data_IF_579388474614
#
_entry.id   IF_579388474614
#
_cell.length_a   1.000
_cell.length_b   1.000
_cell.length_c   1.000
_cell.angle_alpha   90.00
_cell.angle_beta   90.00
_cell.angle_gamma   90.00
#
_symmetry.space_group_name_H-M   'P 1'
#
loop_
_entity.id
_entity.type
_entity.pdbx_description
1 polymer ?
#
# COMPACT_ATOMS: atom_id res chain seq x y z
N UNK A 1 -3.82 -12.61 24.15
CA UNK A 1 -4.26 -11.57 23.25
C UNK A 1 -3.96 -10.56 23.13
N UNK A 2 -3.23 -9.54 22.41
CA UNK A 2 -3.43 -8.22 22.78
C UNK A 2 -3.80 -7.72 21.28
N UNK A 3 -5.06 -6.61 21.54
CA UNK A 3 -5.42 -6.56 20.11
C UNK A 3 -5.19 -4.95 20.61
N UNK A 4 -4.00 -4.41 20.47
CA UNK A 4 -3.66 -2.85 20.83
C UNK A 4 -4.35 -1.80 18.79
N UNK A 5 -5.38 -1.78 19.10
CA UNK A 5 -6.33 -0.52 18.26
C UNK A 5 -5.59 0.33 18.77
N UNK A 6 -4.74 0.83 18.83
CA UNK A 6 -4.10 2.59 19.15
C UNK A 6 -4.63 3.32 17.64
N UNK A 7 -5.40 3.55 17.21
CA UNK A 7 -5.88 4.62 15.82
C UNK A 7 -4.82 5.95 15.68
N UNK A 8 -4.30 6.41 16.95
CA UNK A 8 -3.31 7.68 17.63
C UNK A 8 -1.86 7.40 17.31
N UNK A 9 -1.22 8.10 16.71
CA UNK A 9 -0.10 7.99 16.38
C UNK A 9 0.58 9.26 17.00
N UNK A 10 1.25 8.95 18.54
CA UNK A 10 1.87 9.74 19.53
C UNK A 10 3.52 10.06 18.74
N UNK A 11 3.63 11.42 18.40
CA UNK A 11 5.42 11.62 18.15
C UNK A 11 5.69 12.80 18.95
N UNK A 12 6.76 12.91 19.21
CA UNK A 12 7.69 13.85 20.12
C UNK A 12 8.83 14.85 19.46
N UNK A 13 8.61 16.00 19.50
CA UNK A 13 9.62 16.50 18.73
C UNK A 13 10.51 17.09 19.24
N UNK A 14 11.77 17.26 18.68
CA UNK A 14 13.00 18.09 19.90
C UNK A 14 12.81 19.81 20.46
N UNK A 15 11.19 20.32 19.80
CA UNK A 15 10.61 21.77 20.18
C UNK A 15 9.75 22.07 19.36
N UNK A 16 9.17 23.20 19.90
CA UNK A 16 7.70 23.30 19.25
C UNK A 16 7.75 23.70 17.88
N UNK A 17 8.73 24.25 17.47
CA UNK A 17 8.86 24.64 16.03
C UNK A 17 8.62 23.53 15.24
N UNK A 18 9.80 22.56 15.35
CA UNK A 18 9.34 21.18 14.45
C UNK A 18 8.15 20.50 14.87
N UNK A 19 7.77 20.50 15.86
CA UNK A 19 6.18 19.71 15.81
C UNK A 19 5.12 20.68 14.94
N UNK A 20 5.36 21.80 15.11
CA UNK A 20 4.12 22.82 14.24
C UNK A 20 4.67 22.63 12.86
N UNK A 21 5.63 22.65 12.43
CA UNK A 21 6.17 22.48 11.05
C UNK A 21 5.48 20.59 10.49
N UNK A 22 5.84 19.98 11.30
CA UNK A 22 5.34 18.66 10.99
C UNK A 22 3.90 18.50 10.89
N UNK A 23 2.88 19.11 12.09
CA UNK A 23 1.31 19.42 11.75
C UNK A 23 1.07 19.85 10.75
N UNK A 24 1.49 20.62 10.28
CA UNK A 24 1.47 21.73 9.08
C UNK A 24 1.60 20.75 7.77
N UNK A 25 3.12 20.54 7.48
CA UNK A 25 3.36 19.27 6.52
C UNK A 25 1.92 18.76 6.28
N UNK A 26 1.90 17.37 7.72
CA UNK A 26 0.94 16.27 7.31
C UNK A 26 -0.54 16.68 7.41
N UNK A 27 -0.75 17.96 7.82
CA UNK A 27 -2.33 18.63 7.40
C UNK A 27 -2.88 18.65 5.62
N UNK A 28 -1.13 19.40 5.36
CA UNK A 28 -1.51 19.61 3.86
C UNK A 28 -1.88 18.54 3.33
N UNK A 29 -1.05 17.01 3.62
CA UNK A 29 -0.53 15.67 3.02
C UNK A 29 -2.61 15.31 2.92
N UNK A 30 -3.07 15.73 4.43
CA UNK A 30 -4.34 14.66 4.69
C UNK A 30 -5.10 15.58 3.65
N UNK A 31 -5.25 16.75 3.75
CA UNK A 31 -6.01 17.84 3.22
C UNK A 31 -6.23 17.41 1.46
N UNK A 32 -4.68 17.26 1.06
CA UNK A 32 -4.82 16.61 -0.55
C UNK A 32 -4.91 15.61 -0.42
N UNK A 33 -5.44 14.61 0.42
CA UNK A 33 -5.85 13.11 0.22
C UNK A 33 -7.55 12.84 0.25
N UNK A 34 -7.79 13.59 0.77
CA UNK A 34 -9.02 14.15 1.41
C UNK A 34 -9.58 15.10 -0.13
N UNK A 35 -9.04 15.55 -0.56
CA UNK A 35 -9.74 16.40 -2.01
C UNK A 35 -9.04 15.77 -3.58
N UNK A 36 -8.72 14.58 -3.20
CA UNK A 36 -8.21 13.84 -4.68
C UNK A 36 -9.66 13.71 -5.43
N UNK A 37 -9.41 14.47 -6.52
CA UNK A 37 -10.63 14.26 -7.91
C UNK A 37 -10.42 12.90 -8.52
N UNK A 38 -11.44 12.42 -9.21
CA UNK A 38 -11.69 11.30 -10.02
C UNK A 38 -10.45 11.22 -10.65
N UNK A 39 -9.50 12.20 -11.24
CA UNK A 39 -8.62 11.96 -12.53
C UNK A 39 -7.43 10.84 -11.23
N UNK A 40 -7.79 11.85 -9.89
CA UNK A 40 -6.27 11.00 -8.99
C UNK A 40 -6.53 9.91 -8.63
N UNK A 41 -8.03 9.30 -8.85
CA UNK A 41 -8.38 7.79 -8.47
C UNK A 41 -8.09 6.78 -9.60
N UNK A 42 -7.94 7.56 -10.87
CA UNK A 42 -8.02 6.97 -12.22
C UNK A 42 -6.60 6.49 -12.25
N UNK A 43 -5.32 7.59 -11.59
CA UNK A 43 -4.05 7.15 -11.66
C UNK A 43 -3.74 6.16 -10.69
N UNK A 44 -4.52 6.29 -9.87
CA UNK A 44 -4.08 5.13 -8.91
C UNK A 44 -4.29 3.92 -9.06
N UNK A 45 -5.57 3.64 -9.68
CA UNK A 45 -5.96 2.55 -10.35
C UNK A 45 -4.58 1.87 -11.49
N UNK A 46 -4.30 2.96 -12.10
CA UNK A 46 -3.06 2.98 -12.85
C UNK A 46 -1.67 2.29 -12.76
N UNK A 47 -1.67 3.05 -11.06
CA UNK A 47 0.05 2.12 -10.83
C UNK A 47 -0.10 0.46 -10.58
N UNK A 48 -1.91 0.22 -10.18
CA UNK A 48 -1.64 -1.21 -9.74
C UNK A 48 -2.02 -1.62 -11.37
N UNK A 49 -2.30 -1.22 -12.10
CA UNK A 49 -2.48 -2.04 -13.42
C UNK A 49 -0.78 -2.03 -13.52
N UNK A 50 -0.14 -0.92 -14.17
CA UNK A 50 1.23 -0.77 -14.14
C UNK A 50 2.44 -1.69 -13.58
N UNK A 51 1.89 -2.12 -11.90
CA UNK A 51 2.68 -2.73 -11.53
C UNK A 51 2.31 -4.36 -11.81
N UNK A 52 0.93 -4.71 -12.23
CA UNK A 52 0.20 -6.01 -13.02
C UNK A 52 1.06 -6.20 -13.96
N UNK A 53 1.58 -5.17 -14.92
CA UNK A 53 1.81 -5.49 -16.39
C UNK A 53 3.66 -5.48 -16.19
N UNK A 54 4.56 -5.32 -14.89
CA UNK A 54 5.46 -5.53 -14.63
C UNK A 54 5.59 -7.12 -14.38
N UNK A 55 4.64 -7.49 -13.42
CA UNK A 55 4.62 -8.71 -12.78
C UNK A 55 4.59 -9.98 -13.85
N UNK A 56 3.70 -9.64 -14.49
CA UNK A 56 3.20 -10.77 -16.27
C UNK A 56 4.29 -10.60 -17.19
N UNK A 57 5.37 -11.02 -16.60
CA UNK A 57 6.14 -11.72 -17.13
C UNK A 57 5.74 -12.03 -18.79
N UNK A 58 5.31 -13.67 -18.36
CA UNK A 58 4.98 -14.31 -19.58
C UNK A 58 3.82 -13.89 -20.65
N UNK A 59 3.11 -12.48 -20.04
CA UNK A 59 2.06 -11.59 -20.53
C UNK A 59 0.73 -12.45 -21.38
N UNK A 60 0.75 -13.61 -19.88
CA UNK A 60 -0.86 -14.56 -20.24
C UNK A 60 -1.91 -13.17 -19.67
N UNK A 61 -1.85 -12.19 -19.73
CA UNK A 61 -2.80 -11.46 -19.15
C UNK A 61 -3.33 -11.35 -17.70
N UNK A 62 -2.59 -12.94 -16.92
CA UNK A 62 -2.91 -13.15 -15.60
C UNK A 62 -1.30 -13.01 -15.01
N UNK A 63 -1.81 -13.45 -13.25
CA UNK A 63 -0.48 -13.60 -12.56
C UNK A 63 -0.59 -14.96 -12.28
N UNK A 64 0.45 -15.70 -12.69
CA UNK A 64 0.96 -16.92 -11.81
C UNK A 64 1.55 -16.67 -10.57
N UNK A 65 1.07 -17.44 -9.53
CA UNK A 65 1.16 -17.35 -7.93
C UNK A 65 2.86 -17.54 -7.67
N UNK A 66 3.65 -17.30 -8.74
CA UNK A 66 5.39 -17.18 -8.25
C UNK A 66 5.26 -15.43 -8.79
N UNK A 67 4.58 -14.88 -9.72
CA UNK A 67 4.64 -13.54 -10.42
C UNK A 67 3.63 -12.87 -9.13
N UNK A 68 3.13 -13.27 -8.74
CA UNK A 68 1.73 -12.51 -7.52
C UNK A 68 2.73 -12.62 -6.62
N UNK A 69 3.16 -13.54 -5.67
CA UNK A 69 4.43 -13.36 -5.21
C UNK A 69 5.38 -12.42 -4.85
N UNK A 70 6.46 -12.59 -6.36
CA UNK A 70 7.10 -11.30 -6.63
C UNK A 70 6.35 -10.35 -6.40
N UNK A 71 5.18 -9.68 -7.14
CA UNK A 71 4.85 -8.42 -6.90
C UNK A 71 4.46 -7.83 -5.64
N UNK A 72 4.23 -8.70 -4.69
CA UNK A 72 3.92 -8.88 -3.63
C UNK A 72 5.11 -7.90 -2.39
N UNK A 73 6.08 -8.78 -2.71
CA UNK A 73 7.46 -9.05 -2.03
C UNK A 73 8.41 -8.28 -2.71
N UNK A 74 8.47 -8.07 -4.05
CA UNK A 74 9.75 -6.87 -4.40
C UNK A 74 9.17 -5.87 -5.16
N UNK A 75 7.75 -5.42 -5.20
CA UNK A 75 6.96 -4.80 -5.87
C UNK A 75 6.22 -3.78 -4.93
N UNK A 76 5.64 -4.29 -4.14
CA UNK A 76 4.60 -3.80 -3.34
C UNK A 76 5.32 -3.39 -1.87
N UNK A 77 6.79 -4.08 -1.81
CA UNK A 77 7.60 -4.65 -0.20
C UNK A 77 6.58 -4.93 1.11
N UNK A 78 5.67 -5.95 0.44
CA UNK A 78 4.25 -6.44 1.41
C UNK A 78 4.71 -7.98 1.78
N UNK A 79 5.60 -7.46 2.86
CA UNK A 79 6.32 -9.59 3.89
C UNK A 79 4.63 -10.44 3.96
N UNK A 80 4.66 -11.24 2.96
CA UNK A 80 3.56 -12.37 3.54
C UNK A 80 3.71 -13.80 3.99
N UNK A 81 3.63 -14.04 4.94
CA UNK A 81 4.01 -15.36 5.36
C UNK A 81 3.46 -16.39 4.05
N UNK A 82 4.22 -17.50 4.26
CA UNK A 82 3.79 -18.30 3.33
C UNK A 82 2.24 -18.82 3.09
N UNK A 83 1.74 -19.29 4.60
CA UNK A 83 0.64 -20.29 4.93
C UNK A 83 -0.18 -19.17 4.35
N UNK A 84 -0.03 -17.99 5.13
CA UNK A 84 -0.87 -16.96 4.93
C UNK A 84 -1.22 -16.69 3.31
N UNK A 85 -0.26 -16.26 2.11
CA UNK A 85 -0.17 -15.86 1.19
C UNK A 85 -0.65 -17.23 0.43
N UNK A 86 -0.81 -18.15 0.31
CA UNK A 86 -1.35 -19.43 -0.07
C UNK A 86 -2.68 -19.79 0.53
N UNK A 87 -3.21 -19.37 1.59
CA UNK A 87 -4.82 -19.16 1.77
C UNK A 87 -5.07 -18.05 1.01
N UNK A 88 -4.65 -17.10 0.85
CA UNK A 88 -5.29 -15.87 0.25
C UNK A 88 -5.20 -15.79 -1.30
N UNK A 89 -4.28 -16.46 -1.69
CA UNK A 89 -4.27 -16.37 -3.23
C UNK A 89 -5.28 -17.39 -3.84
N UNK A 90 -5.18 -18.88 -3.03
CA UNK A 90 -6.72 -19.73 -3.26
C UNK A 90 -7.93 -19.44 -3.33
N UNK A 91 -7.82 -18.28 -2.27
CA UNK A 91 -9.35 -17.71 -1.64
C UNK A 91 -9.45 -16.78 -2.95
N UNK A 92 -8.68 -16.55 -3.93
CA UNK A 92 -8.67 -15.35 -5.12
C UNK A 92 -8.69 -16.06 -6.28
N UNK A 93 -8.09 -16.92 -6.39
CA UNK A 93 -7.94 -17.97 -7.90
C UNK A 93 -9.43 -18.66 -7.60
N UNK A 94 -10.28 -18.91 -7.03
CA UNK A 94 -11.62 -19.25 -6.55
C UNK A 94 -12.62 -18.67 -7.65
#
# INVERSE_FOLDING_TARGET
>A
MYNNHRSELHLMAPNKRIRDLWIAGLQILIDRQARKSQRDLIKEENWILSYFRLADKDKSNSLSKRECRKLLTNSLNVKVPNDIFERLFQKADK
#
